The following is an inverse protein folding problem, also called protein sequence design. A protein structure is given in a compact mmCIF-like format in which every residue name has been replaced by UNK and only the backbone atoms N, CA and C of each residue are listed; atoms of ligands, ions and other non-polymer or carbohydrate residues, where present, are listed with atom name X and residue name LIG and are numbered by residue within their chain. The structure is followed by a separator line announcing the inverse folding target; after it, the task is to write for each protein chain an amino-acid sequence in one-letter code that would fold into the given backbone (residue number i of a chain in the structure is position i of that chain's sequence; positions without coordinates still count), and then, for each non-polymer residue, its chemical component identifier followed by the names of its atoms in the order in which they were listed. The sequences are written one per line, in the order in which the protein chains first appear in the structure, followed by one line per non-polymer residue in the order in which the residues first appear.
data_IF_304140187342
#
_entry.id   IF_304140187342
#
_cell.length_a   1.000
_cell.length_b   1.000
_cell.length_c   1.000
_cell.angle_alpha   90.00
_cell.angle_beta   90.00
_cell.angle_gamma   90.00
#
_symmetry.space_group_name_H-M   'P 1'
#
loop_
_entity.id
_entity.type
_entity.pdbx_description
1 polymer ?
#
# COMPACT_ATOMS: atom_id res chain seq x y z
N UNK A 1 -4.46 3.31 22.61
CA UNK A 1 -5.66 3.89 21.74
C UNK A 1 -6.62 2.63 21.81
N UNK A 2 -7.63 3.27 21.62
CA UNK A 2 -9.23 2.42 21.90
C UNK A 2 -9.69 1.77 20.75
N UNK A 3 -8.49 0.15 20.38
CA UNK A 3 -9.00 -0.65 19.15
C UNK A 3 -10.31 -1.29 19.26
N UNK A 4 -11.20 -0.70 20.51
CA UNK A 4 -12.61 -1.48 19.87
C UNK A 4 -13.79 -1.10 19.03
N UNK A 5 -13.48 0.23 18.28
CA UNK A 5 -14.35 0.30 17.79
C UNK A 5 -13.55 -0.06 15.99
N UNK A 6 -12.60 -0.46 15.84
CA UNK A 6 -11.51 -0.80 15.04
C UNK A 6 -12.30 -2.47 15.04
N UNK A 7 -12.27 -2.88 15.88
CA UNK A 7 -13.22 -4.67 15.93
C UNK A 7 -14.78 -4.59 15.40
N UNK A 8 -15.36 -3.29 15.92
CA UNK A 8 -16.66 -3.15 15.47
C UNK A 8 -16.84 -2.98 14.35
N UNK A 9 -15.99 -2.45 13.73
CA UNK A 9 -15.75 -1.93 12.42
C UNK A 9 -15.52 -3.18 11.07
N UNK A 10 -14.85 -4.42 11.66
CA UNK A 10 -14.10 -5.66 11.00
C UNK A 10 -15.30 -6.33 11.61
N UNK A 11 -16.14 -6.55 12.14
CA UNK A 11 -17.25 -6.98 12.62
C UNK A 11 -18.79 -6.96 11.72
N UNK A 12 -18.59 -5.72 11.60
CA UNK A 12 -19.55 -5.28 10.76
C UNK A 12 -19.18 -5.32 8.95
N UNK A 13 -18.09 -5.24 8.97
CA UNK A 13 -17.78 -5.39 7.40
C UNK A 13 -17.33 -6.52 7.29
N UNK A 14 -18.10 -7.71 6.97
CA UNK A 14 -17.05 -8.64 6.36
C UNK A 14 -16.85 -9.04 5.62
N UNK A 15 -15.14 -9.91 5.22
CA UNK A 15 -15.34 -10.14 3.59
C UNK A 15 -16.02 -10.54 2.78
N UNK A 16 -16.36 -9.72 1.63
CA UNK A 16 -17.58 -10.09 0.44
C UNK A 16 -17.08 -10.72 -0.70
N UNK A 17 -15.65 -10.98 -0.98
CA UNK A 17 -14.82 -11.60 -2.26
C UNK A 17 -14.86 -10.66 -2.79
N UNK A 18 -15.05 -9.30 -2.84
CA UNK A 18 -14.42 -8.07 -3.31
C UNK A 18 -13.34 -7.55 -3.47
N UNK A 19 -12.43 -6.36 -4.00
CA UNK A 19 -11.87 -5.48 -3.54
C UNK A 19 -12.04 -4.04 -3.61
N UNK A 20 -11.86 -3.56 -2.29
CA UNK A 20 -11.69 -2.06 -2.60
C UNK A 20 -10.60 -1.12 -1.73
N UNK A 21 -10.32 -0.10 -2.01
CA UNK A 21 -9.26 0.68 -1.71
C UNK A 21 -9.60 1.03 -0.07
N UNK A 22 -10.56 0.61 0.68
CA UNK A 22 -11.11 0.47 2.10
C UNK A 22 -11.16 -0.74 2.53
N UNK A 23 -11.03 -1.79 1.88
CA UNK A 23 -10.96 -3.52 2.39
C UNK A 23 -9.28 -3.36 2.28
N UNK A 24 -8.73 -2.87 1.12
CA UNK A 24 -7.10 -2.81 1.65
C UNK A 24 -6.63 -1.86 2.61
N UNK A 25 -7.03 -0.92 3.27
CA UNK A 25 -6.77 -0.64 4.54
C UNK A 25 -7.36 -1.19 5.49
N UNK A 26 -8.20 -1.61 5.67
CA UNK A 26 -8.11 -2.56 6.97
C UNK A 26 -7.38 -3.62 6.79
N UNK A 27 -7.05 -4.32 5.75
CA UNK A 27 -5.86 -5.73 5.71
C UNK A 27 -4.87 -5.08 6.06
N UNK A 28 -4.35 -3.55 5.67
CA UNK A 28 -2.70 -3.62 5.76
C UNK A 28 -3.01 -2.88 7.26
N UNK A 29 -4.04 -2.16 8.27
CA UNK A 29 -4.52 -1.79 8.99
C UNK A 29 -4.30 -3.33 10.25
N UNK A 30 -4.77 -4.46 9.45
CA UNK A 30 -5.08 -5.36 10.81
C UNK A 30 -3.57 -6.68 10.44
N UNK A 31 -2.59 -6.20 9.29
CA UNK A 31 -1.46 -7.03 9.14
C UNK A 31 -0.65 -6.45 10.20
N UNK A 32 -0.79 -5.27 10.21
CA UNK A 32 0.28 -4.62 10.96
C UNK A 32 0.12 -4.39 12.95
N UNK A 33 -1.55 -4.74 12.99
CA UNK A 33 -1.70 -4.76 14.41
C UNK A 33 -1.45 -5.79 14.68
N UNK A 34 -1.72 -7.22 13.64
CA UNK A 34 -1.36 -8.40 14.22
C UNK A 34 0.31 -9.14 14.46
N UNK A 35 1.11 -7.99 13.27
CA UNK A 35 2.49 -8.26 13.58
C UNK A 35 2.68 -7.80 15.47
N UNK A 36 1.95 -5.87 15.74
CA UNK A 36 2.41 -5.42 17.17
C UNK A 36 2.10 -6.10 17.94
N UNK A 37 0.26 -6.95 18.21
CA UNK A 37 -0.07 -7.52 19.28
C UNK A 37 -0.09 -8.95 18.98
N UNK A 38 0.31 -9.49 18.20
CA UNK A 38 0.17 -10.99 18.14
C UNK A 38 -1.38 -11.55 18.26
N UNK A 39 -2.78 -10.58 18.26
CA UNK A 39 -4.08 -10.93 18.12
C UNK A 39 -4.82 -11.48 17.02
N UNK A 40 -5.28 -12.64 17.07
CA UNK A 40 -5.27 -13.56 16.02
C UNK A 40 -6.69 -13.38 15.13
N UNK A 41 -7.21 -12.28 15.91
CA UNK A 41 -8.40 -12.03 15.31
C UNK A 41 -8.08 -11.15 14.21
N UNK A 42 -6.74 -10.25 14.26
CA UNK A 42 -6.55 -9.55 13.20
C UNK A 42 -6.23 -10.50 11.84
N UNK A 43 -5.27 -11.40 12.54
CA UNK A 43 -5.16 -12.74 11.52
C UNK A 43 -5.73 -13.57 10.62
N UNK A 44 -7.06 -13.82 11.46
CA UNK A 44 -8.60 -14.48 11.31
C UNK A 44 -9.12 -13.73 9.94
N UNK A 45 -9.28 -12.17 10.34
CA UNK A 45 -10.08 -11.11 9.12
C UNK A 45 -9.28 -11.25 8.00
N UNK A 46 -7.73 -10.88 8.04
CA UNK A 46 -7.03 -10.87 6.56
C UNK A 46 -7.43 -12.43 6.18
N UNK A 47 -6.87 -13.55 6.36
CA UNK A 47 -7.22 -14.95 6.45
C UNK A 47 -8.84 -14.83 5.53
N UNK A 48 -9.49 -14.56 6.26
CA UNK A 48 -11.49 -14.81 5.55
C UNK A 48 -11.32 -14.48 4.99
N UNK A 49 -10.64 -12.50 4.37
CA UNK A 49 -11.01 -11.71 3.01
C UNK A 49 -10.03 -12.31 1.73
N UNK A 50 -9.22 -12.95 2.26
CA UNK A 50 -7.70 -13.83 0.65
C UNK A 50 -8.97 -15.05 0.40
N UNK A 51 -9.64 -15.68 1.52
CA UNK A 51 -10.44 -17.14 1.26
C UNK A 51 -12.02 -16.33 0.55
N UNK A 52 -12.14 -15.38 0.98
CA UNK A 52 -13.45 -14.84 -0.05
C UNK A 52 -12.66 -14.75 -1.49
N UNK A 53 -12.05 -13.51 -1.40
CA UNK A 53 -11.15 -13.61 -2.66
C UNK A 53 -10.90 -14.78 -3.53
N UNK A 54 -10.26 -15.55 -3.35
CA UNK A 54 -10.35 -16.89 -3.30
C UNK A 54 -11.57 -17.94 -3.90
N UNK A 55 -12.10 -17.79 -3.15
CA UNK A 55 -13.13 -18.36 -3.18
C UNK A 55 -14.69 -17.73 -4.29
N UNK A 56 -14.32 -16.38 -4.46
CA UNK A 56 -15.42 -15.81 -5.86
C UNK A 56 -14.13 -15.51 -7.25
N UNK A 57 -13.16 -15.77 -7.28
CA UNK A 57 -12.35 -15.81 -8.66
C UNK A 57 -11.81 -14.63 -8.93
N UNK A 58 -12.12 -13.89 -7.49
CA UNK A 58 -11.89 -12.39 -7.52
C UNK A 58 -10.75 -11.57 -7.34
N UNK A 59 -9.72 -12.27 -7.53
CA UNK A 59 -7.87 -12.08 -6.99
C UNK A 59 -7.71 -11.44 -8.67
N UNK A 60 -6.89 -9.84 -7.39
CA UNK A 60 -6.08 -9.05 -8.13
C UNK A 60 -4.75 -8.90 -7.79
N UNK A 61 -4.21 -7.98 -8.65
CA UNK A 61 -3.03 -7.71 -8.12
C UNK A 61 -3.07 -6.90 -7.50
N UNK A 62 -3.73 -6.33 -6.64
CA UNK A 62 -3.92 -5.35 -5.60
C UNK A 62 -3.98 -5.99 -4.65
N UNK A 63 -4.39 -7.33 -4.53
CA UNK A 63 -5.65 -8.07 -3.06
C UNK A 63 -3.68 -9.35 -2.71
N UNK A 64 -2.83 -8.83 -3.45
CA UNK A 64 -1.42 -9.68 -3.05
C UNK A 64 -0.98 -9.27 -2.10
N UNK A 65 -1.51 -8.34 -1.04
CA UNK A 65 -0.70 -8.11 0.84
C UNK A 65 -1.65 -9.45 1.31
N UNK A 66 -3.22 -9.29 1.35
CA UNK A 66 -3.81 -10.34 1.83
C UNK A 66 -2.72 -11.91 1.35
N UNK A 67 -2.94 -12.18 -0.07
CA UNK A 67 -2.86 -13.52 -0.52
C UNK A 67 -1.49 -14.10 -0.01
N UNK A 68 -0.18 -12.98 -0.07
CA UNK A 68 0.76 -13.21 0.31
C UNK A 68 1.30 -13.41 2.10
N UNK A 69 0.08 -12.46 2.71
CA UNK A 69 0.04 -12.44 4.15
C UNK A 69 -0.46 -14.19 4.82
N UNK A 70 -1.53 -14.34 4.00
CA UNK A 70 -2.53 -15.66 3.83
C UNK A 70 -1.41 -16.95 3.84
N UNK A 71 -0.84 -16.74 2.38
CA UNK A 71 -0.38 -17.88 2.27
C UNK A 71 1.19 -18.36 3.43
N UNK A 72 2.11 -16.93 3.87
CA UNK A 72 2.53 -17.09 5.13
C UNK A 72 2.44 -17.46 6.35
N UNK A 73 1.08 -17.03 6.58
CA UNK A 73 0.18 -17.47 8.12
C UNK A 73 0.28 -19.36 7.95
N UNK A 74 -0.75 -19.80 6.67
CA UNK A 74 -1.07 -20.70 6.54
C UNK A 74 -0.57 -22.25 6.37
N UNK A 75 0.17 -21.59 5.03
CA UNK A 75 1.18 -22.84 4.06
C UNK A 75 0.00 -23.09 3.18
N UNK A 76 -1.13 -22.74 3.12
CA UNK A 76 -2.20 -23.71 2.09
C UNK A 76 -1.75 -23.21 0.46
N UNK A 77 -1.89 -24.03 -0.16
CA UNK A 77 -1.30 -24.30 -1.61
C UNK A 77 -2.47 -23.53 -2.38
N UNK A 78 -3.88 -22.97 -2.39
CA UNK A 78 -4.82 -22.36 -2.48
C UNK A 78 -4.37 -20.94 -3.29
N UNK A 79 -3.33 -20.29 -1.99
CA UNK A 79 -3.02 -18.99 -2.03
C UNK A 79 -2.26 -18.52 -2.96
N UNK A 80 -1.11 -19.77 -2.87
CA UNK A 80 0.06 -20.09 -3.81
C UNK A 80 -0.53 -19.84 -5.28
N UNK A 81 -1.47 -20.91 -5.26
CA UNK A 81 -1.91 -21.36 -6.87
C UNK A 81 -2.83 -19.76 -7.42
N UNK A 82 -3.74 -19.13 -6.31
CA UNK A 82 -4.14 -17.63 -6.91
C UNK A 82 -2.96 -16.70 -6.98
N UNK A 83 -1.99 -16.45 -6.11
CA UNK A 83 -0.63 -15.88 -6.66
C UNK A 83 0.62 -16.03 -7.43
N UNK A 84 0.16 -17.44 -7.86
CA UNK A 84 0.95 -17.89 -9.41
C UNK A 84 0.12 -18.03 -10.81
N UNK A 85 -1.25 -18.12 -10.69
CA UNK A 85 -2.60 -17.51 -11.88
C UNK A 85 -2.29 -16.19 -12.44
N UNK A 86 -2.23 -15.54 -10.88
CA UNK A 86 -2.20 -13.70 -11.26
C UNK A 86 -0.52 -13.11 -11.69
N UNK A 87 0.48 -13.85 -11.46
CA UNK A 87 2.09 -13.65 -11.99
C UNK A 87 1.72 -14.15 -13.31
N UNK A 88 1.36 -15.73 -13.57
CA UNK A 88 1.03 -16.07 -15.16
C UNK A 88 0.69 -14.76 -16.09
N UNK A 89 -0.79 -14.72 -15.51
CA UNK A 89 -1.76 -13.11 -16.59
C UNK A 89 -0.71 -12.17 -16.65
N UNK A 90 -0.11 -11.37 -15.10
CA UNK A 90 0.71 -9.90 -15.77
C UNK A 90 2.24 -10.49 -16.18
N UNK A 91 2.75 -11.56 -16.53
CA UNK A 91 3.70 -12.65 -16.91
C UNK A 91 5.21 -11.62 -15.91
N UNK A 92 6.23 -12.15 -16.10
CA UNK A 92 7.54 -12.17 -15.07
C UNK A 92 8.20 -10.56 -15.06
N UNK A 93 7.82 -10.10 -16.08
CA UNK A 93 8.83 -9.01 -15.82
C UNK A 93 7.57 -7.47 -16.63
N UNK A 94 7.98 -6.56 -16.11
CA UNK A 94 6.91 -5.31 -16.18
C UNK A 94 7.35 -5.23 -18.10
N UNK A 95 6.01 -4.52 -18.05
CA UNK A 95 5.74 -4.04 -19.76
C UNK A 95 6.79 -2.59 -20.07
N UNK A 96 7.57 -3.06 -20.99
CA UNK A 96 8.74 -1.30 -21.61
C UNK A 96 7.96 -0.53 -21.91
N UNK A 97 6.78 0.01 -22.02
CA UNK A 97 6.04 1.09 -21.82
C UNK A 97 5.57 1.79 -20.61
N UNK A 98 5.84 3.21 -20.42
CA UNK A 98 5.57 4.24 -19.30
C UNK A 98 4.23 3.73 -18.72
N UNK A 99 3.86 3.30 -17.25
CA UNK A 99 3.08 2.79 -16.46
C UNK A 99 2.26 3.80 -16.11
N UNK A 100 0.82 4.17 -16.10
CA UNK A 100 0.24 4.69 -15.45
C UNK A 100 0.32 4.39 -13.82
N UNK A 101 -0.01 5.60 -12.63
CA UNK A 101 -0.02 5.18 -11.25
C UNK A 101 -0.98 4.52 -11.20
N UNK A 102 -1.89 3.81 -11.69
CA UNK A 102 -2.90 2.80 -11.07
C UNK A 102 -2.30 1.46 -11.33
N UNK A 103 -1.28 1.58 -11.98
CA UNK A 103 -0.70 0.44 -12.87
C UNK A 103 0.50 0.07 -11.98
N UNK A 104 0.94 0.96 -11.77
CA UNK A 104 2.43 1.04 -10.52
C UNK A 104 1.95 0.09 -9.59
N UNK A 105 0.77 0.68 -8.63
CA UNK A 105 0.03 0.46 -7.63
C UNK A 105 -0.14 -0.68 -8.07
N UNK A 106 -0.83 -1.22 -8.60
CA UNK A 106 -1.59 -2.99 -8.71
C UNK A 106 -0.03 -3.53 -9.29
N UNK A 107 0.50 -3.24 -9.86
CA UNK A 107 1.17 -4.55 -10.46
C UNK A 107 2.72 -4.72 -10.08
N UNK A 108 2.97 -3.36 -10.03
CA UNK A 108 4.87 -3.26 -8.86
C UNK A 108 4.95 -4.36 -7.86
N UNK A 109 4.35 -3.45 -6.97
CA UNK A 109 4.67 -4.30 -5.64
C UNK A 109 4.14 -5.77 -5.62
N UNK A 110 2.89 -6.23 -6.41
CA UNK A 110 3.02 -7.84 -6.41
C UNK A 110 3.72 -8.21 -7.14
N UNK A 111 4.62 -7.96 -8.13
CA UNK A 111 5.64 -8.46 -8.50
C UNK A 111 6.58 -8.78 -7.65
N UNK A 112 6.88 -7.46 -7.06
CA UNK A 112 8.27 -7.65 -6.00
C UNK A 112 7.87 -8.69 -5.22
N UNK A 113 6.99 -8.61 -4.56
CA UNK A 113 6.64 -9.36 -3.61
C UNK A 113 6.62 -11.02 -4.01
N UNK A 114 6.17 -11.45 -4.82
CA UNK A 114 6.36 -12.54 -5.77
C UNK A 114 7.64 -12.92 -5.86
N UNK A 115 8.69 -12.24 -6.29
CA UNK A 115 9.65 -12.17 -6.45
C UNK A 115 10.53 -12.57 -5.16
N UNK A 116 10.58 -12.07 -4.15
CA UNK A 116 10.38 -11.71 -2.97
C UNK A 116 10.67 -13.16 -2.02
N UNK A 117 9.45 -13.55 -2.22
CA UNK A 117 8.40 -14.37 -1.21
C UNK A 117 8.66 -16.28 -2.50
N UNK A 118 7.87 -15.73 -3.00
CA UNK A 118 8.54 -17.15 -4.16
C UNK A 118 9.53 -17.18 -5.58
N UNK A 119 9.68 -16.06 -6.05
CA UNK A 119 10.71 -15.92 -6.80
C UNK A 119 12.45 -16.42 -6.73
N UNK A 120 13.33 -15.86 -7.50
CA UNK A 120 14.51 -15.90 -7.45
C UNK A 120 15.47 -14.56 -6.94
N UNK A 121 14.46 -13.43 -6.62
CA UNK A 121 14.49 -12.04 -6.67
C UNK A 121 15.32 -11.16 -8.34
N UNK A 122 15.25 -12.15 -9.14
CA UNK A 122 15.96 -11.78 -10.52
C UNK A 122 15.32 -10.67 -10.80
N UNK A 123 14.24 -10.02 -10.63
CA UNK A 123 12.94 -8.85 -11.72
C UNK A 123 12.91 -8.19 -10.66
N UNK A 124 13.36 -7.97 -9.11
CA UNK A 124 13.13 -7.00 -8.15
C UNK A 124 13.40 -5.80 -8.57
N UNK A 125 14.37 -5.80 -9.59
CA UNK A 125 16.13 -4.99 -10.13
C UNK A 125 15.22 -4.20 -11.37
N UNK A 126 14.52 -4.97 -12.12
CA UNK A 126 13.28 -4.66 -13.20
C UNK A 126 12.32 -3.61 -12.55
N UNK A 127 11.49 -4.58 -11.86
CA UNK A 127 10.19 -3.64 -11.14
C UNK A 127 10.54 -2.15 -10.79
N UNK A 128 11.76 -2.16 -9.78
CA UNK A 128 12.05 -0.89 -9.15
C UNK A 128 12.75 0.19 -10.18
N UNK A 129 13.38 -0.32 -11.46
CA UNK A 129 14.07 0.39 -12.66
C UNK A 129 12.81 0.97 -13.37
N UNK A 130 11.74 0.24 -13.08
CA UNK A 130 10.28 0.46 -13.77
C UNK A 130 9.70 1.87 -12.91
N UNK A 131 9.52 1.92 -11.65
CA UNK A 131 9.24 3.35 -10.88
C UNK A 131 9.81 4.13 -11.60
N UNK A 132 11.24 3.90 -11.27
CA UNK A 132 11.99 5.44 -11.60
C UNK A 132 11.66 6.02 -13.68
N UNK A 133 11.94 4.96 -13.96
CA UNK A 133 11.31 4.81 -15.28
C UNK A 133 9.65 5.50 -15.36
N UNK A 134 8.80 5.20 -14.93
CA UNK A 134 7.48 5.81 -15.12
C UNK A 134 7.32 6.88 -14.20
N UNK A 135 8.28 7.10 -12.95
CA UNK A 135 8.40 8.30 -12.34
C UNK A 135 8.77 9.59 -13.15
N UNK A 136 10.10 9.32 -13.99
CA UNK A 136 10.75 10.70 -14.64
C UNK A 136 9.54 10.63 -16.06
N UNK A 137 8.70 10.19 -16.47
CA UNK A 137 8.21 10.03 -17.68
C UNK A 137 6.93 10.91 -17.61
N UNK A 138 6.45 10.57 -15.88
CA UNK A 138 4.90 11.06 -15.52
C UNK A 138 4.95 12.71 -14.47
N UNK A 139 6.59 12.87 -14.45
CA UNK A 139 6.53 14.05 -13.51
C UNK A 139 6.78 15.20 -14.29
N UNK A 140 5.56 16.07 -13.39
CA UNK A 140 5.37 17.43 -13.73
C UNK A 140 6.03 18.37 -13.10
N UNK A 141 7.31 18.98 -13.32
CA UNK A 141 7.75 20.15 -12.34
C UNK A 141 7.47 21.12 -12.65
N UNK A 142 6.96 22.06 -12.95
CA UNK A 142 5.93 22.86 -12.67
C UNK A 142 5.17 22.82 -11.69
N UNK A 143 4.07 22.04 -11.73
CA UNK A 143 3.61 21.44 -10.46
C UNK A 143 3.82 20.68 -9.05
N UNK A 144 5.07 19.98 -9.42
CA UNK A 144 5.53 19.09 -8.24
C UNK A 144 4.86 17.79 -8.18
N UNK A 145 4.36 17.55 -9.33
CA UNK A 145 3.37 16.39 -9.23
C UNK A 145 3.19 15.60 -10.21
N UNK A 146 3.18 14.28 -9.83
CA UNK A 146 2.90 13.56 -11.23
C UNK A 146 1.64 13.81 -12.23
N UNK A 147 1.44 13.33 -13.80
CA UNK A 147 0.64 13.76 -14.49
C UNK A 147 -0.75 13.08 -14.28
N UNK A 148 -1.37 13.69 -14.15
CA UNK A 148 -3.21 13.70 -13.79
C UNK A 148 -2.78 14.00 -12.22
N UNK A 149 -2.27 14.43 -11.62
CA UNK A 149 -2.53 15.21 -10.04
C UNK A 149 -2.59 15.16 -9.04
N UNK A 150 -2.64 15.33 -8.02
CA UNK A 150 -2.55 14.91 -6.56
C UNK A 150 -3.20 13.19 -6.76
N UNK A 151 -4.06 12.71 -7.03
CA UNK A 151 -4.49 11.23 -6.82
C UNK A 151 -3.41 10.41 -7.57
N UNK A 152 -3.14 10.55 -8.55
CA UNK A 152 -2.19 9.87 -9.12
C UNK A 152 -1.10 10.01 -8.48
N UNK A 153 -0.41 11.31 -8.07
CA UNK A 153 0.46 11.09 -7.23
C UNK A 153 0.27 10.22 -5.91
N UNK A 154 -0.34 10.41 -5.49
CA UNK A 154 -0.62 9.82 -3.99
C UNK A 154 -0.75 7.79 -4.12
N UNK A 155 -1.25 7.67 -5.16
CA UNK A 155 -1.57 6.26 -5.93
C UNK A 155 0.02 5.84 -6.06
N UNK A 156 0.59 6.77 -6.94
CA UNK A 156 2.24 6.23 -7.22
C UNK A 156 3.05 6.45 -5.61
N UNK A 157 2.84 7.25 -4.95
CA UNK A 157 3.28 7.35 -3.63
C UNK A 157 3.18 6.37 -2.80
N UNK A 158 1.67 5.51 -2.44
CA UNK A 158 1.73 4.27 -1.80
C UNK A 158 2.07 2.89 -2.45
N UNK A 159 1.90 3.25 -4.24
CA UNK A 159 3.41 2.26 -4.60
C UNK A 159 4.25 2.08 -4.14
N UNK A 160 5.09 3.36 -4.39
CA UNK A 160 6.27 3.78 -4.13
C UNK A 160 7.28 2.69 -2.30
N UNK A 161 5.84 3.01 -1.27
CA UNK A 161 5.77 2.66 -0.10
C UNK A 161 6.05 0.72 0.33
N UNK A 162 4.91 1.00 -0.78
CA UNK A 162 5.06 -1.09 -0.49
C UNK A 162 6.10 -1.56 -1.16
N UNK A 163 6.56 -0.86 -2.78
CA UNK A 163 7.99 -1.96 -3.02
C UNK A 163 9.32 -1.26 -2.12
N UNK A 164 9.32 -0.23 -1.78
CA UNK A 164 10.62 0.11 -0.19
C UNK A 164 10.29 -0.85 0.72
N UNK A 165 9.09 -1.12 1.05
CA UNK A 165 8.74 -2.25 2.40
C UNK A 165 9.79 -3.36 1.82
N UNK A 166 9.29 -3.79 1.04
CA UNK A 166 9.62 -4.94 0.16
C UNK A 166 10.89 -5.34 -0.09
N UNK A 167 11.70 -4.12 -0.17
CA UNK A 167 13.19 -4.45 -0.12
C UNK A 167 14.12 -3.75 0.55
N UNK A 168 13.74 -3.63 1.89
CA UNK A 168 14.59 -2.53 2.79
C UNK A 168 15.89 -3.49 2.86
N UNK A 169 16.14 -4.15 3.47
CA UNK A 169 17.28 -4.94 3.63
C UNK A 169 18.33 -5.42 2.64
N UNK A 170 17.78 -5.79 1.33
CA UNK A 170 18.23 -6.63 0.97
C UNK A 170 18.80 -6.25 -0.54
N UNK A 171 18.63 -4.89 -0.79
CA UNK A 171 18.63 -4.50 -2.36
C UNK A 171 18.99 -2.76 -2.41
N UNK A 172 19.95 -2.28 -1.32
CA UNK A 172 19.90 -0.84 -1.05
C UNK A 172 19.88 -0.16 -2.06
N UNK A 173 20.70 -0.20 -3.39
CA UNK A 173 20.64 0.30 -4.59
C UNK A 173 19.40 0.74 -5.28
N UNK A 174 18.46 -0.38 -5.28
CA UNK A 174 17.17 -0.56 -5.36
C UNK A 174 16.35 0.09 -4.54
N UNK A 175 16.28 0.31 -3.91
CA UNK A 175 15.87 0.67 -1.82
C UNK A 175 15.68 2.31 -2.27
N UNK A 176 17.28 2.70 -2.39
CA UNK A 176 17.44 3.96 -2.38
C UNK A 176 17.04 4.88 -3.53
N UNK A 177 17.07 4.47 -4.53
CA UNK A 177 16.37 5.02 -5.73
C UNK A 177 14.67 5.34 -5.47
N UNK A 178 14.27 4.53 -4.96
CA UNK A 178 12.88 4.77 -4.92
C UNK A 178 12.41 5.70 -3.64
N UNK A 179 13.24 5.20 -2.74
CA UNK A 179 13.22 6.20 -1.77
C UNK A 179 13.41 7.82 -2.04
N UNK A 180 14.23 8.21 -3.11
CA UNK A 180 14.56 9.27 -3.39
C UNK A 180 13.41 9.75 -4.19
N UNK A 181 12.67 9.15 -5.16
CA UNK A 181 11.25 9.35 -6.00
C UNK A 181 10.11 9.49 -4.49
N UNK A 182 10.16 8.64 -3.76
CA UNK A 182 9.25 8.83 -2.67
C UNK A 182 9.38 9.86 -1.68
N UNK A 183 10.34 10.67 -1.34
CA UNK A 183 10.81 12.03 -1.16
C UNK A 183 10.41 13.07 -1.50
N UNK A 184 10.60 12.94 -3.02
CA UNK A 184 10.00 13.91 -4.31
C UNK A 184 8.61 14.13 -3.97
N UNK A 185 7.99 13.07 -4.35
CA UNK A 185 6.27 12.38 -4.53
C UNK A 185 5.88 13.21 -2.87
N UNK A 186 6.19 13.24 -2.28
CA UNK A 186 5.87 13.35 -1.23
C UNK A 186 5.55 14.58 -0.50
N UNK A 187 6.90 15.33 -1.03
CA UNK A 187 7.11 16.63 -0.97
C UNK A 187 6.24 17.54 -1.50
N UNK A 188 5.85 16.77 -2.84
CA UNK A 188 4.76 17.62 -3.96
C UNK A 188 3.65 17.66 -3.36
N UNK A 189 3.01 16.37 -2.68
CA UNK A 189 1.41 16.48 -2.41
C UNK A 189 1.47 17.63 -1.23
N UNK A 190 2.74 17.62 -0.25
CA UNK A 190 2.19 18.20 1.10
C UNK A 190 2.15 19.46 0.49
N UNK A 191 3.11 20.23 -0.41
CA UNK A 191 3.29 21.45 -0.81
C UNK A 191 1.98 21.73 -1.35
N UNK A 192 1.22 21.33 -2.38
CA UNK A 192 0.09 21.43 -2.58
C UNK A 192 -1.40 21.59 -1.55
N UNK A 193 -1.68 22.73 -1.82
CA UNK A 193 -3.22 23.13 -1.22
C UNK A 193 -3.98 22.83 -2.11
N UNK A 194 -4.84 22.28 -1.61
CA UNK A 194 -6.12 21.60 -2.28
C UNK A 194 -7.02 20.95 -0.81
N UNK A 195 -8.31 21.03 -0.62
CA UNK A 195 -9.43 20.09 -0.38
C UNK A 195 -8.63 18.90 -1.14
N UNK A 196 -8.70 17.32 -0.09
CA UNK A 196 -8.22 16.38 -0.86
C UNK A 196 -9.55 15.41 -0.72
N UNK A 197 -9.69 15.11 -1.79
CA UNK A 197 -10.82 13.81 -1.39
C UNK A 197 -10.48 12.78 -0.39
N UNK A 198 -11.36 11.78 0.09
CA UNK A 198 -10.99 11.00 0.95
C UNK A 198 -9.88 10.13 0.90
N UNK A 199 -9.93 9.42 -0.62
CA UNK A 199 -9.07 8.78 -1.16
C UNK A 199 -7.96 8.93 -1.30
N UNK A 200 -7.65 10.04 -2.08
CA UNK A 200 -6.47 10.76 -2.04
C UNK A 200 -5.68 10.87 -0.92
N UNK A 201 -6.94 11.60 0.12
CA UNK A 201 -6.02 11.35 1.77
C UNK A 201 -5.61 10.43 2.41
N UNK A 202 -6.09 9.13 2.13
CA UNK A 202 -6.15 8.13 2.62
C UNK A 202 -4.85 7.47 2.16
N UNK A 203 -4.83 7.17 0.96
CA UNK A 203 -3.39 7.12 0.08
C UNK A 203 -2.20 7.94 0.24
N UNK A 204 -2.06 8.48 0.61
CA UNK A 204 -1.55 9.57 1.09
C UNK A 204 -0.40 9.60 2.54
N UNK A 205 -2.22 9.38 3.56
CA UNK A 205 -1.73 9.26 4.94
C UNK A 205 -1.15 7.65 4.95
N UNK A 206 -1.55 6.84 4.64
CA UNK A 206 -1.00 5.23 4.75
C UNK A 206 0.48 5.14 4.38
N UNK A 207 0.79 6.00 3.07
CA UNK A 207 2.32 6.01 2.58
C UNK A 207 2.98 6.96 4.06
N UNK A 208 2.63 8.09 3.98
CA UNK A 208 3.42 8.94 5.17
C UNK A 208 3.75 8.02 6.64
N UNK A 209 2.27 7.63 7.06
CA UNK A 209 2.70 6.54 8.19
C UNK A 209 3.93 5.51 7.65
N UNK A 210 3.98 4.86 6.77
CA UNK A 210 4.53 3.55 6.22
C UNK A 210 6.00 4.97 6.02
N UNK A 211 6.01 5.32 5.49
CA UNK A 211 7.44 6.02 5.37
C UNK A 211 7.73 7.02 6.91
N UNK A 212 6.96 6.62 7.93
CA UNK A 212 8.01 7.34 9.37
C UNK A 212 8.03 6.35 9.69
N UNK A 213 7.35 4.63 9.83
CA UNK A 213 7.52 3.32 10.11
C UNK A 213 8.81 3.34 9.37
N UNK A 214 8.93 3.24 8.51
CA UNK A 214 10.68 2.83 7.16
C UNK A 214 11.82 3.45 7.63
N UNK A 215 11.12 4.72 8.20
CA UNK A 215 12.50 5.81 9.28
C UNK A 215 12.89 6.11 7.53
N UNK A 216 12.39 6.42 6.81
CA UNK A 216 12.21 7.34 5.29
C UNK A 216 12.36 8.96 5.44
N UNK A 217 11.61 9.16 6.60
CA UNK A 217 10.88 10.88 7.33
C UNK A 217 11.22 10.62 8.26
N UNK A 218 11.81 12.27 8.94
CA UNK A 218 11.37 12.16 10.03
C UNK A 218 9.98 12.12 11.25
N UNK A 219 10.12 11.56 11.81
CA UNK A 219 8.63 11.49 12.43
C UNK A 219 7.84 12.71 13.38
N UNK A 220 9.14 13.34 13.90
CA UNK A 220 8.92 14.92 14.71
C UNK A 220 8.45 16.02 13.52
N UNK A 221 8.82 15.94 12.55
CA UNK A 221 8.21 16.67 11.15
C UNK A 221 7.06 16.39 10.90
N UNK A 222 7.14 15.21 10.24
CA UNK A 222 5.59 14.40 9.69
C UNK A 222 4.45 13.99 10.38
N UNK A 223 4.43 13.63 11.28
CA UNK A 223 3.92 13.30 12.52
C UNK A 223 2.58 14.23 12.68
N UNK A 224 2.71 15.64 12.78
CA UNK A 224 1.86 16.44 13.02
C UNK A 224 1.49 16.89 11.91
N UNK A 225 1.68 16.72 10.63
CA UNK A 225 1.13 17.10 9.26
C UNK A 225 0.20 15.74 9.18
N UNK A 226 0.22 14.84 9.34
CA UNK A 226 -0.61 13.34 9.48
C UNK A 226 -1.81 13.95 10.06
N UNK A 227 -1.47 14.24 11.24
CA UNK A 227 -2.44 14.45 12.53
C UNK A 227 -3.63 15.51 11.92
N UNK A 228 -2.79 16.82 11.62
CA UNK A 228 -3.83 17.57 10.74
C UNK A 228 -4.68 17.05 9.85
N UNK A 229 -4.16 16.67 8.97
CA UNK A 229 -4.66 15.99 7.95
C UNK A 229 -5.66 15.19 8.21
N UNK A 230 -5.97 14.19 9.36
CA UNK A 230 -6.91 13.24 9.80
C UNK A 230 -7.73 14.33 11.19
N UNK A 231 -7.42 14.87 11.57
CA UNK A 231 -8.74 16.28 11.76
C UNK A 231 -9.34 16.73 10.61
N UNK A 232 -9.14 17.21 9.64
CA UNK A 232 -9.85 17.85 8.50
C UNK A 232 -10.74 16.23 7.70
N UNK A 233 -10.11 15.43 7.92
CA UNK A 233 -10.88 14.42 7.20
C UNK A 233 -12.14 14.28 7.95
N UNK A 234 -12.02 14.42 9.90
CA UNK A 234 -12.56 13.92 10.64
C UNK A 234 -13.95 14.89 10.52
N UNK A 235 -13.67 16.28 9.83
CA UNK A 235 -14.35 17.08 9.93
C UNK A 235 -15.11 17.73 8.41
N UNK A 236 -14.37 16.61 7.60
CA UNK A 236 -15.47 16.80 6.48
C UNK A 236 -16.56 15.81 6.37
N UNK A 237 -16.36 14.92 7.35
CA UNK A 237 -17.32 13.88 7.64
C UNK A 237 -17.02 12.70 7.03
N UNK A 238 -16.11 12.36 6.73
CA UNK A 238 -15.03 11.12 6.64
C UNK A 238 -14.52 10.40 8.03
N UNK A 239 -15.06 10.47 9.34
CA UNK A 239 -14.46 9.83 10.64
C UNK A 239 -14.02 8.45 10.28
N UNK A 240 -15.14 7.69 9.41
CA UNK A 240 -14.22 5.84 9.46
C UNK A 240 -13.27 6.15 8.92
N UNK A 241 -12.78 6.99 7.96
CA UNK A 241 -11.63 7.10 7.21
C UNK A 241 -10.40 7.56 8.09
N UNK A 242 -11.21 8.30 8.44
CA UNK A 242 -9.90 9.29 9.50
C UNK A 242 -9.50 8.26 10.64
N UNK A 243 -10.55 7.75 11.04
CA UNK A 243 -10.49 6.56 12.83
C UNK A 243 -9.49 5.36 12.43
N UNK A 244 -9.44 5.25 11.26
CA UNK A 244 -8.88 4.10 10.69
C UNK A 244 -6.98 4.26 10.11
N UNK A 245 -7.31 5.50 9.72
CA UNK A 245 -5.79 6.24 9.42
C UNK A 245 -5.01 6.49 10.85
N UNK A 246 -6.15 7.03 11.92
CA UNK A 246 -5.28 7.35 13.02
C UNK A 246 -4.87 5.93 13.34
N UNK A 247 -5.45 4.89 13.42
CA UNK A 247 -5.03 3.67 14.33
C UNK A 247 -3.47 2.93 13.26
N UNK A 248 -3.57 3.02 12.29
CA UNK A 248 -2.22 3.21 11.29
C UNK A 248 -1.92 3.76 12.20
N UNK A 249 -1.96 5.31 12.28
CA UNK A 249 -0.31 6.01 12.65
C UNK A 249 -0.16 5.85 14.41
N UNK A 250 -1.16 5.98 14.60
CA UNK A 250 -1.22 5.16 16.09
C UNK A 250 -0.62 4.42 17.13
N UNK A 251 0.01 3.51 15.67
CA UNK A 251 0.92 2.01 15.99
C UNK A 251 2.19 2.74 15.83
N UNK A 252 2.85 3.70 15.50
CA UNK A 252 4.19 4.12 15.39
C UNK A 252 4.75 4.47 16.71
#
# INVERSE_FOLDING_TARGET
MNMAWFREYLDAHQPDGAWSLQADWAVRTCIRLHAQTGEDAYKAHVIAWADSLVAADACCPECGKALFFALAQTGEDKYRDAIETMMARLGRTPSEATLPAETLYAELPFRMAYEMQLGKMEKVGPCAGKFRQSFHALWDEERGLISGGRYQSAVALLALADAIDLCADQLYEHWRAMVDVYRVVLRGLLAAEAPENPETAGMLLTALHAGVRMRLIDPERYLPVAAKRIAALRSAGFAHAADMLDAEGGAL
#
